data_IF_951514131809
#
_entry.id   IF_951514131809
#
_cell.length_a   1.000
_cell.length_b   1.000
_cell.length_c   1.000
_cell.angle_alpha   90.00
_cell.angle_beta   90.00
_cell.angle_gamma   90.00
#
_symmetry.space_group_name_H-M   'P 1'
#
loop_
_entity.id
_entity.type
_entity.pdbx_description
1 polymer ?
#
# COMPACT_ATOMS: atom_id res chain seq x y z
N UNK A 1 8.66 -3.20 27.79
CA UNK A 1 7.67 -3.13 26.37
C UNK A 1 8.22 -3.36 25.41
N UNK A 2 8.17 -4.32 24.23
CA UNK A 2 8.52 -4.12 23.14
C UNK A 2 7.88 -2.81 22.49
N UNK A 3 8.96 -2.59 21.49
CA UNK A 3 8.42 -1.24 20.55
C UNK A 3 7.90 -2.02 19.40
N UNK A 4 6.66 -1.77 19.14
CA UNK A 4 5.84 -2.10 17.70
C UNK A 4 6.80 -1.55 16.51
N UNK A 5 7.20 -2.68 15.90
CA UNK A 5 7.83 -2.32 14.84
C UNK A 5 6.90 -2.03 13.47
N UNK A 6 7.20 -0.59 13.40
CA UNK A 6 6.38 0.05 12.56
C UNK A 6 6.48 0.56 11.06
N UNK A 7 5.80 0.08 9.66
CA UNK A 7 6.33 0.33 8.75
C UNK A 7 6.00 1.08 7.77
N UNK A 8 7.03 1.76 6.62
CA UNK A 8 6.61 3.27 5.92
C UNK A 8 6.73 2.28 4.58
N UNK A 9 5.28 2.49 3.98
CA UNK A 9 5.35 2.20 2.89
C UNK A 9 5.63 3.49 1.58
N UNK A 10 6.00 3.62 0.88
CA UNK A 10 6.18 5.06 -0.20
C UNK A 10 5.73 4.29 -1.94
N UNK A 11 4.47 4.65 -2.07
CA UNK A 11 3.93 4.50 -3.80
C UNK A 11 4.27 6.34 -4.50
N UNK A 12 4.92 5.65 -5.66
CA UNK A 12 4.89 6.59 -7.03
C UNK A 12 3.36 6.93 -7.48
N UNK A 13 3.16 7.69 -8.52
CA UNK A 13 1.61 7.44 -9.00
C UNK A 13 0.62 6.76 -9.38
N UNK A 14 1.97 5.45 -10.45
CA UNK A 14 1.04 4.46 -10.99
C UNK A 14 1.03 3.35 -9.81
N UNK A 15 1.96 2.85 -8.71
CA UNK A 15 1.65 1.63 -7.96
C UNK A 15 0.90 2.49 -6.98
N UNK A 16 0.85 3.26 -6.48
CA UNK A 16 -0.65 4.47 -5.88
C UNK A 16 -2.00 3.74 -6.87
N UNK A 17 -1.92 4.38 -7.73
CA UNK A 17 -3.09 3.80 -9.47
C UNK A 17 -3.08 2.29 -9.00
N UNK A 18 -2.48 1.30 -8.79
CA UNK A 18 -2.51 0.19 -9.24
C UNK A 18 -3.03 -0.78 -7.70
N UNK A 19 -2.54 -0.06 -6.45
CA UNK A 19 -2.71 -0.26 -5.03
C UNK A 19 -4.48 -0.10 -4.92
N UNK A 20 -4.88 1.17 -5.47
CA UNK A 20 -6.29 1.34 -5.46
C UNK A 20 -6.90 0.69 -6.24
N UNK A 21 -6.76 0.32 -7.35
CA UNK A 21 -7.95 -0.32 -8.17
C UNK A 21 -7.73 -1.97 -7.45
N UNK A 22 -6.89 -2.55 -7.56
CA UNK A 22 -6.46 -3.53 -6.67
C UNK A 22 -7.83 -4.00 -5.60
N UNK A 23 -7.81 -2.72 -4.53
CA UNK A 23 -8.60 -3.28 -3.25
C UNK A 23 -10.38 -2.59 -4.21
N UNK A 24 -10.31 -1.66 -4.90
CA UNK A 24 -11.51 -1.70 -5.78
C UNK A 24 -12.45 -3.09 -6.28
N UNK A 25 -11.80 -3.65 -6.83
CA UNK A 25 -12.00 -5.42 -7.81
C UNK A 25 -12.06 -5.96 -6.21
N UNK A 26 -11.31 -5.97 -5.55
CA UNK A 26 -11.30 -7.13 -4.37
C UNK A 26 -12.49 -6.40 -3.77
N UNK A 27 -12.78 -5.25 -2.76
CA UNK A 27 -13.99 -4.48 -2.51
C UNK A 27 -15.26 -5.38 -3.11
N UNK A 28 -15.11 -5.32 -4.50
CA UNK A 28 -16.45 -5.74 -5.74
C UNK A 28 -16.56 -7.07 -5.41
N UNK A 29 -15.93 -7.63 -5.16
CA UNK A 29 -15.55 -9.42 -5.51
C UNK A 29 -16.30 -9.70 -3.84
N UNK A 30 -16.07 -9.29 -2.74
CA UNK A 30 -16.03 -8.97 -1.77
C UNK A 30 -17.37 -8.96 -1.62
N UNK A 31 -18.27 -7.93 -1.62
CA UNK A 31 -19.73 -7.29 -2.13
C UNK A 31 -20.34 -8.60 -2.78
N UNK A 32 -20.06 -8.78 -4.13
CA UNK A 32 -20.47 -10.07 -4.86
C UNK A 32 -20.93 -11.52 -4.12
N UNK A 33 -19.66 -11.78 -3.02
CA UNK A 33 -19.84 -12.55 -2.15
C UNK A 33 -20.66 -12.46 -1.05
N UNK A 34 -21.66 -11.52 -0.82
CA UNK A 34 -21.90 -11.06 0.41
C UNK A 34 -21.34 -10.95 1.13
N UNK A 35 -19.90 -11.05 1.99
CA UNK A 35 -18.95 -10.73 2.80
C UNK A 35 -18.70 -9.51 3.16
N UNK A 36 -18.77 -8.81 4.51
CA UNK A 36 -18.32 -7.93 4.81
C UNK A 36 -16.92 -7.40 4.04
N UNK A 37 -17.39 -6.16 3.62
CA UNK A 37 -15.68 -5.47 3.00
C UNK A 37 -15.01 -4.11 3.85
N UNK A 38 -15.38 -4.26 5.54
CA UNK A 38 -15.31 -2.76 5.98
C UNK A 38 -13.81 -2.83 5.80
N UNK A 39 -12.82 -4.05 6.34
CA UNK A 39 -11.31 -3.97 6.07
C UNK A 39 -10.59 -3.24 5.24
N UNK A 40 -11.41 -4.10 4.01
CA UNK A 40 -10.81 -2.77 2.36
C UNK A 40 -11.21 -1.20 2.40
N UNK A 41 -12.54 -0.95 3.01
CA UNK A 41 -13.02 0.28 3.00
C UNK A 41 -12.18 1.20 4.35
N UNK A 42 -11.78 0.73 5.11
CA UNK A 42 -10.47 1.32 5.84
C UNK A 42 -9.32 1.41 5.16
N UNK A 43 -8.87 0.51 4.52
CA UNK A 43 -7.18 0.55 3.72
C UNK A 43 -7.41 1.56 2.42
N UNK A 44 -8.56 1.63 2.18
CA UNK A 44 -8.82 2.16 0.73
C UNK A 44 -8.89 3.61 1.49
N UNK A 45 -9.93 4.24 2.55
CA UNK A 45 -9.69 5.62 3.37
C UNK A 45 -7.67 5.82 3.41
N UNK A 46 -7.11 5.03 3.74
CA UNK A 46 -6.05 4.97 4.47
C UNK A 46 -5.04 5.62 3.11
N UNK A 47 -4.99 4.83 2.22
CA UNK A 47 -4.64 4.93 1.00
C UNK A 47 -4.49 6.18 0.07
N UNK A 48 -6.09 6.47 0.10
CA UNK A 48 -6.24 7.56 -0.63
C UNK A 48 -6.25 8.71 0.07
N UNK A 49 -6.29 8.98 1.30
CA UNK A 49 -5.85 10.43 2.35
C UNK A 49 -4.37 10.06 2.20
N UNK A 50 -3.92 9.40 2.13
CA UNK A 50 -1.88 8.90 2.58
C UNK A 50 -1.55 10.51 1.97
N UNK A 51 -0.55 10.97 2.29
CA UNK A 51 -0.19 12.28 2.20
C UNK A 51 0.99 12.27 0.99
N UNK A 52 1.01 12.90 0.16
CA UNK A 52 1.49 13.32 -1.04
C UNK A 52 3.35 13.82 -0.29
N UNK A 53 4.26 13.33 -0.50
CA UNK A 53 5.47 13.40 -0.11
C UNK A 53 6.71 13.35 -1.18
N UNK A 54 6.95 14.60 -1.10
CA UNK A 54 8.39 14.70 -2.24
C UNK A 54 9.44 14.35 -1.39
N UNK A 55 9.87 12.98 -1.71
CA UNK A 55 11.64 12.44 -1.14
C UNK A 55 12.37 11.84 -2.28
N UNK A 56 13.12 12.37 -1.90
CA UNK A 56 14.61 11.90 -2.71
C UNK A 56 14.86 9.99 -2.01
N UNK A 57 14.59 9.51 -3.03
CA UNK A 57 14.38 8.44 -3.53
C UNK A 57 16.37 7.61 -3.37
N UNK A 58 16.84 7.34 -2.30
CA UNK A 58 18.19 6.61 -2.57
C UNK A 58 18.19 5.55 -2.61
N UNK A 59 17.71 4.96 -3.64
CA UNK A 59 18.27 3.68 -4.34
C UNK A 59 19.46 3.37 -4.07
N UNK A 60 19.79 2.47 -2.45
CA UNK A 60 21.05 1.55 -2.52
C UNK A 60 21.04 0.67 -4.03
N UNK A 61 22.14 0.73 -4.48
CA UNK A 61 22.35 -0.52 -5.11
C UNK A 61 22.81 -1.55 -4.34
N UNK A 62 22.23 -2.54 -5.12
CA UNK A 62 22.88 -3.64 -4.54
C UNK A 62 23.95 -4.10 -4.81
N UNK A 63 24.93 -3.73 -3.62
CA UNK A 63 26.44 -4.47 -3.76
C UNK A 63 25.85 -6.21 -4.20
N UNK A 64 26.19 -6.21 -5.49
CA UNK A 64 26.27 -7.69 -5.91
C UNK A 64 27.75 -7.70 -5.82
N UNK A 65 28.12 -8.28 -4.38
CA UNK A 65 29.11 -8.68 -3.46
C UNK A 65 28.94 -10.08 -2.93
N UNK A 66 28.95 -10.77 -3.78
CA UNK A 66 29.92 -11.84 -3.67
C UNK A 66 29.60 -13.68 -4.71
N UNK A 67 29.86 -13.60 -5.87
CA UNK A 67 30.67 -14.73 -5.94
C UNK A 67 31.59 -14.91 -6.94
#
# INVERSE_FOLDING_TARGET
>A
MEKEKLYHVALDDYEHGVVIRSLNDEKTKLMEEGKSADAVDDLLVKVGNAPLKKFKVIERKRSDEAR
#
